data_IF_159657925715
#
_entry.id   IF_159657925715
#
_cell.length_a   1.000
_cell.length_b   1.000
_cell.length_c   1.000
_cell.angle_alpha   90.00
_cell.angle_beta   90.00
_cell.angle_gamma   90.00
#
_symmetry.space_group_name_H-M   'P 1'
#
loop_
_entity.id
_entity.type
_entity.pdbx_description
1 polymer ?
#
# COMPACT_ATOMS: atom_id res chain seq x y z
N UNK A 1 -15.84 16.91 8.90
CA UNK A 1 -15.08 16.20 9.77
C UNK A 1 -15.14 14.64 9.47
N UNK A 2 -14.27 13.63 9.66
CA UNK A 2 -13.99 12.35 10.02
C UNK A 2 -14.69 11.62 10.41
N UNK A 3 -15.79 12.00 11.19
CA UNK A 3 -17.62 11.45 11.52
C UNK A 3 -18.82 11.62 9.73
N UNK A 4 -18.25 12.72 8.97
CA UNK A 4 -18.48 12.69 7.63
C UNK A 4 -18.62 11.57 6.63
N UNK A 5 -16.99 11.21 6.90
CA UNK A 5 -16.71 10.20 5.56
C UNK A 5 -17.80 8.85 5.80
N UNK A 6 -18.62 8.44 7.03
CA UNK A 6 -19.53 7.33 7.03
C UNK A 6 -20.54 7.30 6.71
N UNK A 7 -20.93 8.49 6.23
CA UNK A 7 -22.97 9.05 6.77
C UNK A 7 -23.34 8.12 5.54
N UNK A 8 -22.55 8.26 4.13
CA UNK A 8 -23.23 7.93 2.71
C UNK A 8 -22.48 6.79 2.33
N UNK A 9 -23.24 5.53 1.56
CA UNK A 9 -22.40 4.81 0.64
C UNK A 9 -21.31 5.39 -0.43
N UNK A 10 -22.13 6.15 -1.04
CA UNK A 10 -20.93 7.32 -1.98
C UNK A 10 -19.36 7.90 -1.06
N UNK A 11 -19.77 8.12 -0.08
CA UNK A 11 -18.38 8.64 0.85
C UNK A 11 -17.55 7.50 1.12
N UNK A 12 -18.27 6.19 1.15
CA UNK A 12 -17.29 5.08 1.69
C UNK A 12 -16.80 4.52 0.69
N UNK A 13 -17.31 4.87 -0.39
CA UNK A 13 -16.95 4.42 -1.79
C UNK A 13 -15.77 5.41 -2.07
N UNK A 14 -15.92 6.70 -2.08
CA UNK A 14 -15.02 7.60 -2.20
C UNK A 14 -13.89 7.49 -1.39
N UNK A 15 -14.10 6.63 0.05
CA UNK A 15 -12.79 6.04 0.76
C UNK A 15 -12.07 5.26 -0.09
N UNK A 16 -12.86 3.82 -0.03
CA UNK A 16 -12.29 3.24 -0.81
C UNK A 16 -11.41 3.28 -2.11
N UNK A 17 -11.63 4.11 -3.07
CA UNK A 17 -10.74 4.59 -4.11
C UNK A 17 -9.72 5.47 -3.58
N UNK A 18 -9.67 6.02 -2.43
CA UNK A 18 -8.75 6.89 -1.82
C UNK A 18 -7.63 6.40 -1.08
N UNK A 19 -7.66 4.81 -0.42
CA UNK A 19 -6.56 4.03 0.16
C UNK A 19 -6.02 3.35 -1.28
N UNK A 20 -6.40 3.31 -2.24
CA UNK A 20 -5.46 2.62 -3.28
C UNK A 20 -4.81 3.99 -3.90
N UNK A 21 -4.97 5.24 -3.78
CA UNK A 21 -3.64 6.25 -4.13
C UNK A 21 -2.39 5.71 -4.08
N UNK A 22 -2.13 5.03 -3.08
CA UNK A 22 -0.93 4.91 -2.00
C UNK A 22 -0.36 4.08 -2.96
N UNK A 23 -0.84 2.85 -3.57
CA UNK A 23 -0.26 1.96 -4.23
C UNK A 23 0.85 2.28 -5.18
N UNK A 24 2.03 2.09 -5.17
CA UNK A 24 3.28 2.19 -5.91
C UNK A 24 3.39 2.06 -7.45
N UNK A 25 3.36 2.94 -8.56
CA UNK A 25 3.23 2.96 -10.12
C UNK A 25 4.83 2.14 -10.37
N UNK A 26 4.69 0.92 -10.24
CA UNK A 26 5.69 -0.29 -10.87
C UNK A 26 6.00 0.03 -12.22
N UNK A 27 5.57 0.86 -12.90
CA UNK A 27 5.75 0.72 -14.36
C UNK A 27 6.54 2.42 -14.85
N UNK A 28 6.11 3.47 -13.46
CA UNK A 28 7.32 4.88 -14.11
C UNK A 28 8.42 4.86 -13.92
N UNK A 29 9.02 4.90 -14.57
CA UNK A 29 10.28 5.61 -15.14
C UNK A 29 11.35 5.63 -13.70
N UNK A 30 10.96 6.48 -13.01
CA UNK A 30 11.72 6.43 -11.38
C UNK A 30 11.37 5.59 -10.54
N UNK A 31 10.73 4.44 -10.52
CA UNK A 31 9.41 4.24 -9.78
C UNK A 31 10.05 2.24 -10.12
N UNK A 32 10.32 1.95 -10.86
CA UNK A 32 10.56 0.82 -10.99
C UNK A 32 12.29 0.32 -10.87
N UNK A 33 12.99 -0.08 -9.97
CA UNK A 33 14.57 0.16 -9.28
C UNK A 33 15.27 -1.37 -10.56
N UNK A 34 13.98 -2.53 -10.03
CA UNK A 34 14.05 -3.51 -11.05
C UNK A 34 14.75 -3.23 -12.36
N UNK A 35 13.89 -2.65 -13.33
CA UNK A 35 14.08 -2.64 -14.64
C UNK A 35 15.08 -1.44 -14.91
N UNK A 36 15.38 0.06 -13.72
CA UNK A 36 16.37 0.42 -14.46
C UNK A 36 17.76 0.62 -13.17
N UNK A 37 17.92 -0.15 -12.62
CA UNK A 37 18.62 -0.07 -11.44
C UNK A 37 19.50 -1.45 -11.84
N UNK A 38 18.95 -2.38 -12.35
CA UNK A 38 19.56 -3.64 -13.38
C UNK A 38 21.02 -3.16 -14.09
N UNK A 39 21.74 -4.28 -14.29
CA UNK A 39 22.91 -4.44 -15.48
C UNK A 39 22.03 -4.41 -16.98
N UNK A 40 20.54 -4.88 -16.72
CA UNK A 40 20.18 -5.36 -18.55
C UNK A 40 20.06 -3.74 -19.12
N UNK A 41 19.98 -2.62 -18.75
CA UNK A 41 19.63 -1.31 -18.88
C UNK A 41 20.25 0.12 -18.36
N UNK A 42 20.47 0.65 -18.96
CA UNK A 42 21.32 1.49 -18.75
C UNK A 42 20.92 3.02 -19.46
N UNK A 43 20.48 3.87 -18.40
CA UNK A 43 19.85 4.87 -19.27
C UNK A 43 20.73 5.90 -19.71
N UNK A 44 21.06 6.75 -20.77
CA UNK A 44 22.28 7.27 -21.17
C UNK A 44 22.12 8.82 -20.97
N UNK A 45 20.36 9.04 -20.56
CA UNK A 45 20.31 10.25 -19.50
C UNK A 45 21.35 10.96 -18.47
N UNK A 46 22.63 11.63 -18.58
CA UNK A 46 23.23 12.34 -17.85
C UNK A 46 22.31 13.51 -17.76
N UNK A 47 21.85 13.80 -16.00
CA UNK A 47 21.51 15.43 -15.88
C UNK A 47 19.96 15.36 -16.02
N UNK A 48 19.57 14.69 -16.13
CA UNK A 48 17.92 14.61 -16.33
C UNK A 48 17.21 14.01 -15.35
N UNK A 49 16.04 14.64 -14.55
CA UNK A 49 15.43 14.63 -13.44
C UNK A 49 14.93 13.25 -13.90
N UNK A 50 14.23 12.42 -15.08
CA UNK A 50 13.28 11.50 -15.11
C UNK A 50 14.02 10.38 -14.65
N UNK A 51 15.50 9.94 -14.16
CA UNK A 51 16.24 8.73 -14.01
C UNK A 51 16.93 8.96 -12.76
N UNK A 52 16.45 9.75 -11.68
CA UNK A 52 17.66 10.07 -10.78
C UNK A 52 17.60 9.01 -9.73
N UNK A 53 16.21 8.63 -9.18
CA UNK A 53 16.06 7.92 -8.30
C UNK A 53 16.84 6.41 -8.93
N UNK A 54 16.68 5.68 -9.72
CA UNK A 54 17.32 4.34 -10.60
C UNK A 54 18.55 4.76 -10.62
N UNK A 55 19.59 5.98 -11.01
CA UNK A 55 20.99 6.54 -11.14
C UNK A 55 21.74 6.47 -9.72
N UNK A 56 20.61 6.94 -8.43
CA UNK A 56 21.30 6.89 -7.42
C UNK A 56 21.49 5.80 -6.75
N UNK A 57 20.71 4.88 -7.14
CA UNK A 57 20.41 3.36 -6.49
C UNK A 57 21.78 2.60 -7.07
N UNK A 58 21.97 2.60 -8.42
CA UNK A 58 22.98 2.00 -9.11
C UNK A 58 24.58 2.60 -9.02
N UNK A 59 24.16 4.06 -8.43
CA UNK A 59 25.51 4.74 -7.95
C UNK A 59 26.41 4.27 -6.32
N UNK A 60 25.00 3.59 -5.70
CA UNK A 60 25.04 3.20 -4.57
C UNK A 60 24.77 4.75 -3.45
N UNK A 61 24.16 5.60 -3.57
CA UNK A 61 23.71 6.77 -2.80
C UNK A 61 22.45 6.42 -2.03
N UNK A 62 21.90 5.72 -2.15
CA UNK A 62 20.42 4.82 -1.17
C UNK A 62 21.22 4.98 0.09
N UNK A 63 20.75 5.53 1.12
CA UNK A 63 21.27 5.18 2.25
C UNK A 63 19.53 5.74 3.42
N UNK A 64 19.81 5.39 4.38
CA UNK A 64 18.54 6.04 5.85
C UNK A 64 18.25 7.22 5.45
N UNK A 65 19.44 7.94 5.41
CA UNK A 65 19.30 9.71 5.38
C UNK A 65 18.74 10.25 4.09
N UNK A 66 19.29 9.55 3.20
CA UNK A 66 19.06 9.89 1.90
C UNK A 66 18.27 9.04 1.03
N UNK A 67 16.80 8.81 0.97
CA UNK A 67 16.26 7.79 0.57
C UNK A 67 15.66 8.58 -1.20
N UNK A 68 15.88 7.64 -1.98
CA UNK A 68 15.37 7.82 -3.05
C UNK A 68 14.33 7.27 -3.61
N UNK A 69 14.06 6.17 -3.16
CA UNK A 69 12.41 5.75 -3.19
C UNK A 69 12.18 5.48 -2.30
N UNK A 70 12.32 5.87 -1.41
CA UNK A 70 11.65 6.17 0.33
C UNK A 70 10.36 5.89 0.13
N UNK A 71 9.62 4.53 0.12
CA UNK A 71 8.60 4.39 0.22
C UNK A 71 7.54 4.36 1.40
N UNK A 72 8.53 4.68 2.26
CA UNK A 72 8.11 4.77 3.79
C UNK A 72 8.08 6.28 4.49
N UNK A 73 8.39 6.81 3.67
CA UNK A 73 9.00 8.17 4.44
C UNK A 73 7.67 9.34 4.32
N UNK A 74 7.06 10.03 5.28
CA UNK A 74 6.03 11.05 4.83
C UNK A 74 6.35 12.00 3.74
N UNK A 75 7.33 12.13 3.38
CA UNK A 75 7.97 13.11 2.44
C UNK A 75 8.81 12.25 0.96
N UNK A 76 8.44 11.50 0.69
CA UNK A 76 9.12 10.81 -0.52
C UNK A 76 7.83 10.93 -1.56
N UNK A 77 8.05 12.56 -1.52
CA UNK A 77 7.35 12.86 -3.42
C UNK A 77 8.37 12.99 -4.29
N UNK A 78 8.57 12.16 -5.44
CA UNK A 78 8.89 12.22 -6.73
C UNK A 78 7.78 12.51 -7.81
N UNK A 79 7.72 13.82 -8.53
CA UNK A 79 6.45 13.68 -9.72
C UNK A 79 5.13 13.79 -8.78
N UNK A 80 4.97 14.66 -8.01
CA UNK A 80 3.89 14.89 -7.49
C UNK A 80 2.92 13.88 -6.78
N UNK A 81 3.50 12.65 -6.59
CA UNK A 81 2.41 11.43 -6.04
C UNK A 81 3.66 11.06 -4.46
N UNK A 82 2.29 10.95 -3.36
CA UNK A 82 2.54 10.65 -2.20
C UNK A 82 3.01 9.05 -2.17
N UNK A 83 3.93 8.44 -2.32
CA UNK A 83 4.29 7.62 -1.84
C UNK A 83 4.46 6.15 -0.55
N UNK A 84 3.88 7.28 0.48
CA UNK A 84 4.04 6.90 1.85
C UNK A 84 2.90 5.26 2.60
N UNK A 85 3.55 4.57 1.98
CA UNK A 85 2.96 2.98 2.12
C UNK A 85 2.33 3.00 3.38
N UNK A 86 2.77 3.41 4.39
CA UNK A 86 2.56 3.19 5.68
C UNK A 86 1.56 4.14 6.36
N UNK A 87 1.40 5.35 5.19
CA UNK A 87 -0.48 5.74 5.55
C UNK A 87 -1.13 5.09 4.47
N UNK A 88 -0.70 4.59 3.77
CA UNK A 88 -2.09 3.75 2.56
C UNK A 88 -2.16 2.70 3.73
N UNK A 89 -1.77 2.06 4.60
CA UNK A 89 -2.32 1.13 5.39
C UNK A 89 -2.79 1.58 7.00
N UNK A 90 -2.20 2.70 7.09
CA UNK A 90 -3.16 3.12 8.11
C UNK A 90 -4.42 3.69 7.76
N UNK A 91 -4.87 4.27 6.21
CA UNK A 91 -6.23 4.25 5.39
C UNK A 91 -6.83 2.74 5.37
N UNK A 92 -6.37 1.74 5.23
CA UNK A 92 -6.72 0.88 4.87
C UNK A 92 -7.77 0.23 6.36
N UNK A 93 -6.71 0.56 7.72
CA UNK A 93 -7.37 0.11 8.48
C UNK A 93 -8.93 1.03 9.12
N UNK A 94 -8.30 2.32 9.08
CA UNK A 94 -9.24 2.98 9.51
C UNK A 94 -10.82 2.70 8.45
N UNK A 95 -10.79 2.04 7.43
CA UNK A 95 -11.83 1.88 6.69
C UNK A 95 -12.14 0.52 7.35
N UNK A 96 -11.33 -0.53 7.83
CA UNK A 96 -11.69 -1.67 8.38
C UNK A 96 -12.39 -1.78 9.29
N UNK A 97 -12.20 -0.80 10.71
CA UNK A 97 -12.94 -0.39 11.58
C UNK A 97 -14.08 0.16 11.52
N UNK A 98 -14.10 0.83 10.31
CA UNK A 98 -15.77 1.42 10.13
C UNK A 98 -16.87 1.46 9.09
N UNK A 99 -16.16 0.50 7.99
CA UNK A 99 -17.30 0.00 7.24
C UNK A 99 -18.45 -0.32 7.39
N UNK A 100 -18.16 -1.48 8.90
CA UNK A 100 -19.98 -2.15 9.00
C UNK A 100 -20.82 -1.32 10.30
N UNK A 101 -19.61 0.08 10.30
CA UNK A 101 -20.80 0.92 11.17
C UNK A 101 -21.42 1.62 10.12
N UNK A 102 -21.34 1.96 8.94
CA UNK A 102 -22.23 2.80 8.24
C UNK A 102 -23.97 2.27 7.71
N UNK A 103 -24.54 2.70 8.08
CA UNK A 103 -25.91 2.03 7.84
C UNK A 103 -26.40 1.87 6.42
N UNK A 104 -25.82 2.82 5.74
CA UNK A 104 -25.98 3.44 4.04
C UNK A 104 -25.81 1.85 3.52
N UNK A 105 -24.75 1.00 3.67
CA UNK A 105 -23.63 0.67 3.04
C UNK A 105 -24.44 -0.96 3.46
N UNK A 106 -24.73 -1.57 2.23
CA UNK A 106 -25.01 -3.58 2.28
C UNK A 106 -23.90 -4.19 3.27
N UNK A 107 -24.50 -5.27 3.58
CA UNK A 107 -23.45 -6.37 3.67
C UNK A 107 -22.47 -6.95 2.91
N UNK A 108 -22.77 -6.57 2.03
CA UNK A 108 -22.18 -7.57 0.48
C UNK A 108 -21.06 -5.96 0.38
N UNK A 109 -21.46 -4.85 -0.14
CA UNK A 109 -20.69 -4.10 -0.35
C UNK A 109 -19.55 -3.42 1.06
N UNK A 110 -20.12 -3.77 2.28
CA UNK A 110 -18.99 -4.18 3.37
C UNK A 110 -18.29 -4.84 3.11
N UNK A 111 -18.31 -6.37 2.84
CA UNK A 111 -17.42 -7.14 3.01
C UNK A 111 -16.50 -7.03 1.44
N UNK A 112 -17.17 -6.67 0.72
CA UNK A 112 -16.22 -6.25 -0.49
C UNK A 112 -15.35 -5.28 0.22
N UNK A 113 -15.76 -4.13 0.60
CA UNK A 113 -14.55 -3.07 -0.01
C UNK A 113 -13.62 -3.21 1.45
N UNK A 114 -13.79 -4.18 2.72
CA UNK A 114 -13.22 -4.36 3.48
C UNK A 114 -11.76 -5.42 2.69
N UNK A 115 -12.59 -6.79 2.16
CA UNK A 115 -11.74 -7.44 0.89
C UNK A 115 -10.53 -6.50 0.19
N UNK A 116 -11.16 -5.68 -0.45
CA UNK A 116 -10.34 -4.66 -1.04
C UNK A 116 -9.19 -3.70 0.22
N UNK A 117 -9.67 -3.46 1.64
CA UNK A 117 -8.45 -3.25 2.19
C UNK A 117 -8.08 -3.94 2.36
N UNK A 118 -8.36 -5.44 3.30
CA UNK A 118 -7.36 -6.68 3.14
C UNK A 118 -6.43 -6.68 2.23
N UNK A 119 -6.57 -6.95 0.96
CA UNK A 119 -5.79 -7.15 -0.11
C UNK A 119 -4.59 -5.88 -0.16
N UNK A 120 -5.07 -4.68 -0.14
CA UNK A 120 -3.83 -3.71 -0.18
C UNK A 120 -3.47 -3.41 1.15
N UNK A 121 -3.66 -3.99 2.40
CA UNK A 121 -2.89 -4.17 3.63
C UNK A 121 -1.21 -5.43 3.18
N UNK A 122 -2.25 -6.64 2.51
CA UNK A 122 -1.39 -7.04 2.15
C UNK A 122 0.13 -7.19 0.92
N UNK A 123 -0.68 -5.79 0.31
CA UNK A 123 -0.02 -5.52 -0.84
C UNK A 123 1.10 -4.26 -0.68
N UNK A 124 1.04 -3.66 0.29
CA UNK A 124 1.44 -2.50 1.10
C UNK A 124 2.69 -3.11 1.74
N UNK A 125 2.40 -4.02 2.33
CA UNK A 125 3.32 -4.38 3.42
C UNK A 125 4.34 -5.45 2.57
N UNK A 126 3.81 -6.13 1.72
CA UNK A 126 4.79 -7.35 0.42
C UNK A 126 5.76 -6.21 0.14
N UNK A 127 5.32 -4.81 -0.50
CA UNK A 127 6.35 -3.87 -1.35
C UNK A 127 7.60 -3.49 -0.03
N UNK A 128 7.02 -3.25 0.44
CA UNK A 128 8.28 -2.88 1.96
C UNK A 128 8.87 -3.71 2.16
N UNK A 129 8.35 -5.33 2.39
CA UNK A 129 9.02 -6.14 2.19
C UNK A 129 10.18 -6.19 1.50
N UNK A 130 9.93 -6.44 0.22
CA UNK A 130 10.89 -6.60 -0.86
C UNK A 130 11.80 -5.33 -0.89
N UNK A 131 11.44 -4.30 -0.71
CA UNK A 131 12.62 -2.81 -0.64
C UNK A 131 13.36 -3.25 0.52
N UNK A 132 13.18 -3.75 1.41
CA UNK A 132 13.78 -3.18 3.06
C UNK A 132 13.85 -4.14 3.72
N UNK A 133 13.47 -5.51 3.33
CA UNK A 133 13.62 -6.95 4.66
C UNK A 133 12.53 -6.50 5.34
N UNK A 134 13.06 -7.33 6.58
CA UNK A 134 12.12 -6.77 7.68
C UNK A 134 11.60 -5.58 7.99
N UNK A 135 10.45 -5.91 8.45
CA UNK A 135 9.27 -4.38 8.59
C UNK A 135 8.91 -4.51 10.12
N UNK A 136 8.25 -3.09 9.66
CA UNK A 136 7.36 -3.12 11.15
C UNK A 136 6.07 -3.43 10.19
N UNK A 137 5.38 -4.21 11.39
CA UNK A 137 3.87 -4.60 11.11
C UNK A 137 2.99 -4.11 11.57
N UNK A 138 1.84 -3.06 10.64
CA UNK A 138 1.07 -2.64 11.54
C UNK A 138 -0.21 -3.15 11.22
N UNK A 139 -0.94 -4.07 12.19
CA UNK A 139 -1.87 -5.15 12.29
C UNK A 139 -3.35 -4.56 12.39
N UNK A 140 -3.53 -2.91 13.19
CA UNK A 140 -4.46 -2.46 13.37
C UNK A 140 -4.53 -0.44 13.05
N UNK A 141 -5.49 -0.30 13.15
CA UNK A 141 -5.61 1.35 13.11
C UNK A 141 -4.80 1.93 14.39
N UNK A 142 -3.65 2.60 13.83
CA UNK A 142 -2.92 3.67 14.97
C UNK A 142 -3.58 5.05 15.28
N UNK A 143 -4.18 5.60 16.30
CA UNK A 143 -4.92 6.57 16.21
C UNK A 143 -3.47 7.87 16.28
N UNK A 144 -3.57 9.29 16.10
CA UNK A 144 -2.24 10.08 15.61
C UNK A 144 -2.05 10.43 17.14
N UNK A 145 -3.31 10.32 18.22
CA UNK A 145 -2.72 10.59 19.73
C UNK A 145 -2.18 9.14 20.59
N UNK A 146 -2.20 7.81 19.70
CA UNK A 146 -1.33 6.99 20.52
C UNK A 146 -0.23 6.72 21.08
N UNK A 147 -0.01 6.29 22.33
CA UNK A 147 1.08 6.23 22.94
C UNK A 147 2.85 5.98 22.33
N UNK A 148 3.07 6.47 22.70
CA UNK A 148 4.83 6.23 22.14
C UNK A 148 5.10 4.69 21.63
N UNK A 149 4.64 3.73 22.81
CA UNK A 149 5.27 2.31 22.76
C UNK A 149 4.31 1.70 21.65
N UNK A 150 3.23 2.56 21.39
CA UNK A 150 2.40 1.95 19.91
C UNK A 150 3.33 2.41 18.96
N UNK A 151 3.19 3.20 18.55
CA UNK A 151 3.86 4.17 17.44
C UNK A 151 5.63 3.24 17.54
N UNK A 152 6.15 3.52 18.67
CA UNK A 152 7.88 3.10 18.20
C UNK A 152 8.13 1.33 18.41
N UNK A 153 7.37 0.86 17.14
CA UNK A 153 7.33 -0.56 17.25
C UNK A 153 8.80 -0.86 16.63
N UNK A 154 9.71 -2.22 16.93
CA UNK A 154 10.83 -3.41 16.29
C UNK A 154 10.58 -3.53 14.49
N UNK A 155 11.35 -3.69 14.10
CA UNK A 155 11.22 -4.64 13.01
C UNK A 155 10.44 -6.11 13.22
N UNK A 156 9.45 -6.58 12.40
CA UNK A 156 9.11 -8.14 12.92
C UNK A 156 10.09 -8.89 11.79
N UNK A 157 10.25 -9.92 12.25
CA UNK A 157 11.46 -10.87 11.62
C UNK A 157 10.51 -11.05 10.49
N UNK A 158 11.89 -11.90 9.48
CA UNK A 158 10.92 -11.88 7.76
C UNK A 158 10.03 -13.11 7.85
N UNK A 159 10.36 -14.19 8.64
CA UNK A 159 9.35 -15.16 7.93
C UNK A 159 7.93 -14.61 9.05
N UNK A 160 7.84 -14.10 9.98
CA UNK A 160 6.64 -13.59 10.59
C UNK A 160 5.91 -12.31 9.80
N UNK A 161 6.48 -11.50 8.81
CA UNK A 161 6.20 -10.56 7.93
C UNK A 161 5.40 -11.32 6.42
N UNK A 162 6.56 -12.41 6.14
CA UNK A 162 5.70 -13.42 5.22
C UNK A 162 4.08 -13.82 5.46
N UNK A 163 4.07 -14.63 6.62
CA UNK A 163 3.10 -15.06 7.35
C UNK A 163 2.07 -14.43 7.22
N UNK A 164 2.26 -13.07 7.99
CA UNK A 164 1.33 -11.91 7.84
C UNK A 164 0.88 -11.49 6.67
N UNK A 165 1.20 -11.39 5.63
CA UNK A 165 1.20 -11.13 3.95
C UNK A 165 0.24 -12.21 3.73
N UNK A 166 0.63 -13.25 3.80
CA UNK A 166 -0.15 -14.41 3.37
C UNK A 166 -1.14 -14.05 4.12
N UNK A 167 -1.49 -13.83 5.79
CA UNK A 167 -2.93 -14.11 6.09
C UNK A 167 -3.55 -12.92 5.73
N UNK A 168 -3.26 -11.91 5.61
CA UNK A 168 -4.28 -10.71 4.48
C UNK A 168 -4.66 -10.98 3.27
N UNK A 169 -3.83 -11.64 2.31
CA UNK A 169 -4.73 -11.86 1.39
C UNK A 169 -5.52 -13.01 1.16
N UNK A 170 -5.52 -14.46 2.25
CA UNK A 170 -6.28 -14.58 2.80
C UNK A 170 -7.98 -14.35 3.12
N UNK A 171 -7.36 -13.30 4.24
CA UNK A 171 -8.57 -12.51 4.30
C UNK A 171 -9.41 -12.08 3.07
N UNK A 172 -8.82 -11.24 2.55
CA UNK A 172 -9.06 -10.79 1.16
C UNK A 172 -9.92 -11.81 -0.08
N UNK A 173 -9.45 -13.06 -0.05
CA UNK A 173 -9.86 -14.19 -0.61
C UNK A 173 -11.34 -14.22 -0.32
N UNK A 174 -11.34 -14.25 0.98
CA UNK A 174 -12.69 -14.86 1.65
C UNK A 174 -13.55 -13.68 1.31
N UNK A 175 -13.30 -12.38 1.21
CA UNK A 175 -14.35 -11.46 1.46
C UNK A 175 -14.54 -10.40 -0.32
N UNK A 176 -13.52 -10.89 -0.98
CA UNK A 176 -13.70 -10.29 -2.37
C UNK A 176 -14.46 -11.29 -3.42
N UNK A 177 -15.46 -10.56 -4.47
CA UNK A 177 -15.80 -11.51 -5.46
C UNK A 177 -15.17 -12.10 -6.26
N UNK A 178 -15.45 -13.24 -6.95
CA UNK A 178 -14.47 -14.20 -7.76
C UNK A 178 -14.42 -13.22 -9.19
N UNK A 179 -15.16 -12.26 -9.53
CA UNK A 179 -15.27 -11.68 -10.81
C UNK A 179 -15.86 -10.33 -10.54
N UNK A 180 -15.22 -9.39 -11.47
CA UNK A 180 -15.49 -7.53 -11.15
C UNK A 180 -16.27 -6.97 -12.17
N UNK A 181 -17.18 -5.87 -12.41
CA UNK A 181 -18.01 -5.42 -13.58
C UNK A 181 -17.06 -4.92 -14.58
N UNK A 182 -17.58 -4.70 -15.87
CA UNK A 182 -16.66 -4.03 -16.85
C UNK A 182 -15.90 -2.89 -16.19
N UNK A 183 -17.15 -1.97 -15.27
CA UNK A 183 -16.76 -0.62 -14.70
C UNK A 183 -15.46 -0.41 -14.09
N UNK A 184 -14.97 -1.90 -13.09
CA UNK A 184 -14.56 -1.86 -12.04
C UNK A 184 -13.31 -2.85 -12.35
N UNK A 185 -12.85 -2.76 -13.80
CA UNK A 185 -11.79 -3.73 -14.72
C UNK A 185 -10.64 -2.66 -13.35
N UNK A 186 -9.77 -3.36 -13.34
CA UNK A 186 -8.42 -3.50 -12.18
C UNK A 186 -8.59 -3.53 -10.85
N UNK A 187 -9.75 -3.27 -10.18
CA UNK A 187 -10.23 -3.84 -8.89
C UNK A 187 -9.84 -5.16 -8.10
N UNK A 188 -9.25 -5.43 -6.84
CA UNK A 188 -8.60 -6.67 -6.91
C UNK A 188 -10.13 -7.46 -6.87
N UNK A 189 -9.72 -8.90 -7.11
CA UNK A 189 -10.42 -10.27 -6.91
C UNK A 189 -9.95 -11.04 -6.40
N UNK A 190 -10.87 -11.99 -5.34
CA UNK A 190 -10.53 -13.47 -5.03
C UNK A 190 -9.26 -13.68 -5.75
N UNK A 191 -10.09 -14.06 -7.17
CA UNK A 191 -8.55 -14.66 -7.62
C UNK A 191 -6.67 -13.78 -8.00
N UNK A 192 -7.15 -12.37 -7.23
CA UNK A 192 -5.75 -11.80 -7.67
C UNK A 192 -5.41 -12.15 -6.34
N UNK A 193 -5.99 -12.14 -5.00
CA UNK A 193 -5.40 -12.17 -3.76
C UNK A 193 -4.63 -13.44 -3.59
N UNK A 194 -5.65 -14.73 -4.25
CA UNK A 194 -5.21 -15.94 -4.34
C UNK A 194 -3.17 -15.90 -5.23
N UNK A 195 -3.50 -15.11 -6.17
CA UNK A 195 -2.21 -15.35 -6.80
C UNK A 195 -1.28 -14.27 -6.52
N UNK A 196 -1.56 -13.54 -5.43
CA UNK A 196 -0.34 -12.75 -4.79
C UNK A 196 0.10 -13.63 -3.47
N UNK A 197 -0.78 -14.78 -3.32
CA UNK A 197 -0.38 -14.92 -2.00
C UNK A 197 1.06 -16.14 -2.09
#
# INVERSE_FOLDING_TARGET
TEEDIWKTEEQAENYRYYMQTYMPNLIGYDWSPDQFAGDDFITGARGTTYYFSSKSLLYGEENANLTYFGRWAPNCTSGGTNYDIYRGIRYCFYLLDNIYKVPAVSQENADRYAGEAWFLVGYYHQCLLEYYGPIVLVKKFIPIDAPESEILTPRTPYDECVKYIAECYDRAAGLLPDVVGESELGLPTKMAALSYK
#
